data_IF_138340772345
#
_entry.id   IF_138340772345
#
_cell.length_a   1.000
_cell.length_b   1.000
_cell.length_c   1.000
_cell.angle_alpha   90.00
_cell.angle_beta   90.00
_cell.angle_gamma   90.00
#
_symmetry.space_group_name_H-M   'P 1'
#
loop_
_entity.id
_entity.type
_entity.pdbx_description
1 polymer ?
#
# COMPACT_ATOMS: atom_id res chain seq x y z
N UNK A 1 6.42 -9.47 -0.81
CA UNK A 1 7.82 -9.55 -1.14
C UNK A 1 8.17 -10.58 0.51
N UNK A 2 8.51 -11.67 1.04
CA UNK A 2 8.75 -12.22 1.65
C UNK A 2 10.27 -12.00 2.14
N UNK A 3 10.64 -11.75 3.33
CA UNK A 3 11.85 -11.76 3.72
C UNK A 3 12.17 -13.15 4.89
N UNK A 4 13.45 -13.84 4.75
CA UNK A 4 13.50 -14.58 5.48
C UNK A 4 14.78 -14.37 5.86
N UNK A 5 14.82 -14.51 7.71
CA UNK A 5 16.48 -14.25 8.45
C UNK A 5 16.64 -15.50 8.75
N UNK A 6 18.30 -15.64 8.89
CA UNK A 6 18.49 -16.94 9.56
C UNK A 6 19.80 -16.63 10.26
N UNK A 7 19.49 -16.31 11.49
CA UNK A 7 20.38 -16.22 12.84
C UNK A 7 21.97 -17.18 12.79
N UNK A 8 23.28 -16.72 12.96
CA UNK A 8 23.89 -17.65 13.34
C UNK A 8 24.35 -17.60 14.86
N UNK A 9 24.54 -18.98 14.62
CA UNK A 9 24.76 -20.75 15.95
C UNK A 9 26.16 -19.72 16.25
N UNK A 10 25.58 -19.28 17.86
CA UNK A 10 26.76 -19.09 18.56
C UNK A 10 27.93 -20.25 19.20
N UNK A 11 29.28 -20.59 18.83
CA UNK A 11 29.68 -21.18 19.76
C UNK A 11 29.94 -21.34 21.26
N UNK A 12 29.80 -22.24 22.12
CA UNK A 12 30.18 -22.85 23.65
C UNK A 12 31.73 -22.99 23.79
N UNK A 13 31.61 -22.05 25.09
CA UNK A 13 32.88 -22.15 25.58
C UNK A 13 32.91 -22.46 27.35
N UNK A 14 32.84 -23.65 27.73
CA UNK A 14 32.87 -23.85 29.09
C UNK A 14 33.59 -23.50 29.67
N UNK A 15 33.07 -23.17 31.05
CA UNK A 15 33.76 -22.80 32.81
C UNK A 15 35.08 -22.89 33.17
N UNK A 16 35.49 -22.88 34.37
CA UNK A 16 34.73 -22.51 35.56
C UNK A 16 35.66 -21.21 36.51
N UNK A 17 35.10 -20.84 37.52
CA UNK A 17 35.00 -19.79 38.77
C UNK A 17 36.06 -20.01 39.41
N UNK A 18 36.89 -19.15 39.71
CA UNK A 18 37.46 -18.71 41.55
C UNK A 18 37.24 -17.76 42.13
N UNK A 19 36.89 -17.76 43.64
CA UNK A 19 36.67 -16.81 44.35
C UNK A 19 38.29 -16.54 45.40
N UNK A 20 38.97 -15.38 45.49
CA UNK A 20 38.89 -14.43 47.19
C UNK A 20 40.14 -13.94 47.14
N UNK A 21 39.91 -12.59 47.52
CA UNK A 21 40.61 -11.41 48.65
C UNK A 21 42.64 -11.51 48.24
N UNK A 22 43.34 -10.28 47.89
CA UNK A 22 43.44 -9.64 49.18
C UNK A 22 44.39 -8.61 48.94
N UNK A 23 44.34 -7.39 49.61
CA UNK A 23 45.22 -6.03 49.02
C UNK A 23 46.63 -5.75 48.68
N UNK A 24 47.49 -5.24 47.83
CA UNK A 24 48.12 -5.10 47.53
C UNK A 24 48.42 -3.56 46.59
N UNK A 25 49.18 -2.34 47.25
CA UNK A 25 49.11 -0.79 46.26
C UNK A 25 50.90 -1.49 45.37
N UNK A 26 49.91 -1.87 44.37
CA UNK A 26 50.97 -1.22 43.22
C UNK A 26 50.86 -0.22 42.23
N UNK A 27 51.37 0.89 42.68
CA UNK A 27 51.54 2.11 41.06
C UNK A 27 51.48 1.66 39.99
N UNK A 28 50.68 1.20 39.22
CA UNK A 28 50.63 1.46 37.65
C UNK A 28 50.34 2.52 37.52
N UNK A 29 51.48 3.21 36.77
CA UNK A 29 51.38 4.36 35.51
C UNK A 29 50.51 3.69 34.32
N UNK A 30 48.99 4.49 34.71
CA UNK A 30 48.31 4.18 33.69
C UNK A 30 48.72 4.93 32.60
N UNK A 31 49.38 4.31 31.67
CA UNK A 31 49.66 5.10 29.83
C UNK A 31 48.52 4.76 29.19
N UNK A 32 47.40 6.49 29.45
CA UNK A 32 46.11 6.23 28.54
C UNK A 32 46.38 6.17 27.15
N UNK A 33 46.96 4.69 26.47
CA UNK A 33 46.88 4.42 24.81
C UNK A 33 45.04 4.86 24.72
N UNK A 34 44.72 5.76 24.58
CA UNK A 34 43.39 5.83 24.08
C UNK A 34 43.36 4.98 22.85
N UNK A 35 42.87 3.53 23.36
CA UNK A 35 42.28 2.88 22.50
C UNK A 35 40.75 3.51 22.42
N UNK A 36 41.01 4.36 21.11
CA UNK A 36 39.53 4.77 20.46
C UNK A 36 39.08 3.51 20.05
N UNK A 37 38.22 2.82 20.89
CA UNK A 37 37.01 2.10 20.19
C UNK A 37 36.30 2.79 19.44
N UNK A 38 36.45 2.90 18.03
CA UNK A 38 35.96 2.55 16.79
C UNK A 38 35.07 1.38 16.79
N UNK A 39 34.13 1.53 17.10
CA UNK A 39 32.79 1.05 17.21
C UNK A 39 32.23 0.41 15.76
N UNK A 40 32.96 -0.80 15.80
CA UNK A 40 32.75 -0.94 14.62
C UNK A 40 31.22 -1.24 14.13
N UNK A 41 30.92 -0.43 12.74
CA UNK A 41 29.70 -0.36 12.06
C UNK A 41 29.22 -1.97 11.75
N UNK A 42 28.01 -2.04 12.80
CA UNK A 42 27.39 -3.38 12.53
C UNK A 42 26.60 -3.71 11.07
N UNK A 43 26.23 -4.85 10.99
CA UNK A 43 25.50 -5.01 9.61
C UNK A 43 25.22 -6.09 9.67
N UNK A 44 23.87 -5.92 9.07
CA UNK A 44 22.45 -6.70 9.04
C UNK A 44 22.06 -6.86 7.25
N UNK A 45 22.39 -8.47 7.50
CA UNK A 45 22.13 -8.72 6.14
C UNK A 45 20.37 -8.71 5.41
N UNK A 46 20.30 -8.42 4.42
CA UNK A 46 18.68 -8.52 3.84
C UNK A 46 18.81 -9.11 2.64
N UNK A 47 17.83 -10.11 2.77
CA UNK A 47 17.81 -11.04 1.27
C UNK A 47 16.06 -10.53 0.45
N UNK A 48 16.56 -10.12 -0.57
CA UNK A 48 14.99 -9.43 -1.34
C UNK A 48 14.75 -10.37 -2.38
N UNK A 49 13.82 -11.08 -2.46
CA UNK A 49 13.44 -12.40 -3.40
C UNK A 49 11.67 -11.97 -4.52
N UNK A 50 12.20 -12.10 -5.44
CA UNK A 50 11.08 -11.72 -6.49
C UNK A 50 10.34 -13.48 -6.75
N UNK A 51 8.97 -13.49 -5.73
CA UNK A 51 8.57 -14.99 -6.27
C UNK A 51 7.41 -15.05 -6.87
N UNK A 52 7.13 -14.27 -7.80
CA UNK A 52 5.93 -14.04 -8.26
C UNK A 52 6.66 -14.77 -10.38
N UNK A 53 8.21 -14.42 -10.82
CA UNK A 53 8.15 -14.90 -12.05
C UNK A 53 8.22 -13.41 -12.76
N UNK A 54 8.11 -12.63 -12.26
CA UNK A 54 7.84 -11.26 -13.01
C UNK A 54 9.37 -10.00 -12.65
N UNK A 55 9.33 -9.77 -13.86
CA UNK A 55 11.03 -8.52 -13.82
C UNK A 55 9.74 -7.36 -13.09
N UNK A 56 11.21 -6.97 -11.92
CA UNK A 56 10.75 -5.82 -11.57
C UNK A 56 11.43 -4.77 -11.52
N UNK A 57 11.70 -3.67 -12.19
CA UNK A 57 12.48 -2.76 -12.10
C UNK A 57 11.98 -1.52 -11.36
N UNK A 58 13.28 -1.23 -10.27
CA UNK A 58 13.25 -0.41 -9.57
C UNK A 58 12.24 -0.48 -8.08
N UNK A 59 11.65 -1.24 -7.52
CA UNK A 59 10.37 -1.60 -7.39
C UNK A 59 10.50 -1.26 -5.93
N UNK A 60 9.30 -1.09 -5.49
CA UNK A 60 9.71 -0.11 -3.62
C UNK A 60 9.42 -1.46 -2.86
N UNK A 61 10.58 -1.04 -2.15
CA UNK A 61 10.88 -2.58 -0.94
C UNK A 61 10.72 -1.51 0.24
N UNK A 62 9.55 -2.14 1.70
CA UNK A 62 9.56 -1.89 2.74
C UNK A 62 10.19 -2.81 3.79
N UNK A 63 10.78 -2.51 4.33
CA UNK A 63 10.97 -3.12 5.76
C UNK A 63 11.16 -3.38 7.17
N UNK A 64 10.69 -3.14 8.39
CA UNK A 64 11.11 -2.83 9.54
C UNK A 64 12.28 -4.32 10.09
N UNK A 65 13.80 -3.32 9.96
CA UNK A 65 14.39 -4.13 10.76
C UNK A 65 15.25 -3.95 12.15
N UNK A 66 14.79 -5.17 12.47
CA UNK A 66 15.61 -5.00 14.32
C UNK A 66 16.62 -4.58 13.98
N UNK A 67 17.51 -3.70 14.93
CA UNK A 67 18.61 -3.37 15.51
C UNK A 67 19.23 -3.86 16.70
N UNK A 68 20.68 -4.04 16.72
CA UNK A 68 21.44 -4.95 18.42
C UNK A 68 21.05 -3.85 19.18
N UNK A 69 20.83 -3.75 20.04
CA UNK A 69 21.03 -3.19 21.58
C UNK A 69 22.11 -2.17 21.57
N UNK A 70 22.11 -1.20 21.87
CA UNK A 70 23.00 0.07 22.35
C UNK A 70 24.06 0.65 20.99
N UNK A 71 23.74 -0.13 19.44
CA UNK A 71 24.40 0.35 18.52
C UNK A 71 24.04 1.37 17.83
N UNK A 72 22.83 1.91 17.52
CA UNK A 72 22.12 3.31 16.85
C UNK A 72 21.34 3.62 17.54
N UNK A 73 21.73 5.00 17.46
CA UNK A 73 20.57 6.12 18.57
C UNK A 73 19.99 7.12 17.34
N UNK A 74 20.75 7.06 15.87
CA UNK A 74 19.78 8.12 15.28
C UNK A 74 19.57 7.29 13.86
N UNK A 75 18.71 7.50 13.09
CA UNK A 75 18.35 6.72 11.58
C UNK A 75 19.39 6.75 10.82
N UNK A 76 19.83 8.25 10.51
CA UNK A 76 21.21 9.05 10.27
C UNK A 76 22.34 7.85 9.55
N UNK A 77 22.52 7.09 10.75
CA UNK A 77 23.56 6.29 11.32
C UNK A 77 23.46 4.57 10.65
N UNK A 78 22.47 4.96 9.16
CA UNK A 78 22.59 3.74 8.30
C UNK A 78 22.41 3.90 7.25
N UNK A 79 22.80 2.81 6.57
CA UNK A 79 23.11 2.99 4.89
C UNK A 79 23.17 1.67 4.43
N UNK A 80 22.71 1.42 3.17
CA UNK A 80 22.67 0.39 2.47
C UNK A 80 23.36 -0.06 1.62
N UNK A 81 23.38 -1.06 1.38
CA UNK A 81 24.93 -1.72 0.38
C UNK A 81 24.24 -2.74 -0.49
N UNK A 82 23.98 -3.10 -2.00
CA UNK A 82 24.28 -4.34 -2.75
C UNK A 82 25.41 -5.02 -2.62
N UNK A 83 25.33 -6.27 -3.11
CA UNK A 83 26.48 -7.23 -3.50
C UNK A 83 27.93 -6.74 -4.06
N UNK A 84 27.81 -5.61 -4.78
CA UNK A 84 28.84 -5.06 -5.10
C UNK A 84 29.59 -3.84 -4.58
N UNK A 85 28.93 -3.60 -3.19
CA UNK A 85 29.47 -2.90 -2.13
C UNK A 85 28.97 -1.22 -2.77
N UNK A 86 28.44 -1.22 -3.44
CA UNK A 86 27.61 0.03 -3.98
C UNK A 86 26.62 0.72 -3.10
N UNK A 87 26.51 1.91 -2.33
CA UNK A 87 25.39 2.15 -1.61
C UNK A 87 24.37 1.87 -2.74
N UNK A 88 23.22 1.96 -1.89
CA UNK A 88 21.67 1.91 -2.46
C UNK A 88 21.21 3.20 -1.66
N UNK A 89 20.35 4.33 -2.27
CA UNK A 89 19.30 5.25 -1.74
C UNK A 89 18.55 4.44 -0.75
N UNK A 90 18.50 4.98 0.19
CA UNK A 90 17.73 4.79 1.53
C UNK A 90 17.04 5.84 2.21
N UNK A 91 15.90 5.60 2.62
CA UNK A 91 14.93 6.34 3.05
C UNK A 91 14.62 5.35 4.86
N UNK A 92 15.11 5.83 6.03
CA UNK A 92 14.58 5.06 7.38
C UNK A 92 13.76 5.75 7.90
N UNK A 93 13.15 5.29 8.99
CA UNK A 93 12.43 5.78 9.97
C UNK A 93 12.26 5.00 11.68
N UNK A 94 12.64 5.61 12.39
CA UNK A 94 12.59 4.75 13.48
C UNK A 94 10.79 4.76 14.24
N UNK A 95 11.16 2.85 14.17
CA UNK A 95 9.80 2.67 14.65
C UNK A 95 9.62 2.29 16.10
N UNK A 96 10.55 1.80 16.52
CA UNK A 96 10.77 1.50 17.83
C UNK A 96 12.33 2.20 19.11
N UNK A 97 11.77 2.50 20.13
CA UNK A 97 13.33 2.68 20.65
C UNK A 97 13.22 1.42 21.94
N UNK A 98 14.61 0.85 22.37
CA UNK A 98 14.56 0.31 23.34
C UNK A 98 14.98 0.98 24.37
N UNK A 99 14.80 0.41 26.25
CA UNK A 99 14.56 1.10 27.17
C UNK A 99 16.27 2.11 27.19
N UNK A 100 17.15 1.46 26.88
CA UNK A 100 18.47 1.77 26.87
C UNK A 100 18.55 3.44 25.59
N UNK A 101 17.62 3.84 25.00
CA UNK A 101 17.65 4.53 24.20
C UNK A 101 18.26 4.42 22.61
N UNK A 102 18.53 3.09 22.63
CA UNK A 102 18.80 2.78 21.17
C UNK A 102 17.95 2.21 19.98
N UNK A 103 17.65 2.36 18.98
CA UNK A 103 16.55 2.02 18.03
C UNK A 103 16.63 0.90 17.76
N UNK A 104 15.62 -0.33 18.05
CA UNK A 104 15.32 -1.24 18.55
C UNK A 104 14.66 -1.72 16.79
N UNK A 105 13.65 -1.15 16.58
CA UNK A 105 13.27 -1.37 15.23
C UNK A 105 13.11 0.02 14.30
N UNK A 106 14.13 -0.42 13.20
CA UNK A 106 14.20 0.59 11.88
C UNK A 106 13.31 0.24 10.89
N UNK A 107 12.43 0.75 10.42
CA UNK A 107 11.69 0.69 8.76
C UNK A 107 12.81 1.60 7.54
N UNK A 108 13.17 0.65 7.13
CA UNK A 108 13.83 0.87 5.88
C UNK A 108 12.75 0.93 4.89
N UNK A 109 12.50 1.96 3.87
CA UNK A 109 12.30 2.22 2.34
C UNK A 109 13.44 2.36 1.36
N UNK A 110 13.18 1.48 0.37
CA UNK A 110 14.18 1.31 -1.16
C UNK A 110 13.80 0.83 -2.19
N UNK A 111 14.60 1.22 -3.08
CA UNK A 111 13.90 0.31 -4.55
C UNK A 111 14.67 -0.38 -4.81
N UNK A 112 14.32 -1.72 -5.67
CA UNK A 112 14.79 -2.97 -5.78
C UNK A 112 14.60 -3.64 -7.57
N UNK A 113 15.72 -3.55 -8.56
CA UNK A 113 15.79 -3.82 -9.93
C UNK A 113 15.90 -5.51 -9.00
N UNK A 114 15.19 -6.28 -9.87
CA UNK A 114 15.06 -7.83 -10.02
C UNK A 114 14.66 -9.05 -10.84
N UNK A 115 15.28 -9.65 -11.55
CA UNK A 115 14.48 -10.52 -12.24
C UNK A 115 13.35 -11.21 -12.28
N UNK A 116 12.50 -11.66 -13.27
CA UNK A 116 11.88 -13.04 -12.49
C UNK A 116 12.43 -14.56 -11.69
N UNK A 117 12.20 -14.59 -10.57
CA UNK A 117 12.48 -15.31 -9.51
C UNK A 117 13.92 -15.17 -9.05
N UNK A 118 14.41 -13.78 -9.42
CA UNK A 118 15.82 -13.51 -8.86
C UNK A 118 15.20 -13.11 -7.05
N UNK A 119 16.58 -13.87 -6.19
CA UNK A 119 16.84 -13.44 -4.70
C UNK A 119 17.99 -12.49 -5.04
N UNK A 120 17.99 -10.88 -4.46
CA UNK A 120 19.18 -10.29 -4.26
C UNK A 120 20.09 -10.01 -2.82
N UNK A 121 20.91 -10.50 -2.33
CA UNK A 121 21.65 -9.64 -1.31
C UNK A 121 21.79 -8.70 -1.21
N UNK A 122 21.39 -7.60 -0.06
CA UNK A 122 21.89 -6.32 0.79
C UNK A 122 22.38 -6.55 2.06
N UNK A 123 23.37 -5.44 2.48
CA UNK A 123 23.62 -5.06 3.36
C UNK A 123 23.53 -3.95 4.07
N UNK A 124 22.48 -3.77 5.27
CA UNK A 124 22.59 -2.58 6.16
C UNK A 124 23.30 -2.82 6.94
N UNK A 125 24.38 -1.46 6.64
CA UNK A 125 25.37 -0.99 7.92
C UNK A 125 25.12 -0.14 8.65
N UNK A 126 25.17 -0.05 9.88
CA UNK A 126 24.76 0.78 11.15
C UNK A 126 25.78 0.72 12.12
N UNK A 127 25.40 2.15 12.71
CA UNK A 127 26.37 2.49 13.85
C UNK A 127 27.31 3.83 13.43
N UNK A 128 28.15 4.06 14.36
CA UNK A 128 28.95 5.82 14.47
C UNK A 128 29.60 5.31 12.90
N UNK A 129 29.77 6.21 12.55
CA UNK A 129 30.73 6.33 11.09
C UNK A 129 30.43 5.88 10.03
N UNK A 130 28.85 5.17 9.48
CA UNK A 130 28.29 5.06 8.63
C UNK A 130 27.40 6.12 8.22
N UNK A 131 27.78 6.78 7.13
CA UNK A 131 27.18 7.95 6.25
C UNK A 131 26.66 7.80 5.28
N UNK A 132 24.94 7.61 5.40
CA UNK A 132 24.08 7.47 3.99
C UNK A 132 24.59 8.87 2.97
N UNK A 133 24.58 8.46 1.74
CA UNK A 133 24.22 9.38 0.61
C UNK A 133 23.08 9.99 0.51
N UNK A 134 22.79 11.18 0.24
CA UNK A 134 21.68 11.90 -0.48
C UNK A 134 21.51 11.16 -1.54
N UNK A 135 20.12 11.43 -1.78
CA UNK A 135 18.77 10.53 -3.14
C UNK A 135 18.73 11.17 -3.99
N UNK A 136 19.64 10.95 -5.35
CA UNK A 136 20.04 12.03 -6.71
C UNK A 136 18.44 11.75 -7.04
N UNK A 137 18.25 13.41 -7.59
CA UNK A 137 17.44 13.44 -8.99
C UNK A 137 16.41 14.46 -8.03
N UNK A 138 15.18 14.49 -8.66
CA UNK A 138 13.75 15.53 -8.52
C UNK A 138 13.70 14.99 -7.32
N UNK A 139 13.12 15.59 -6.03
CA UNK A 139 12.90 15.03 -4.79
C UNK A 139 11.28 14.56 -5.13
N UNK A 140 10.59 13.97 -4.18
CA UNK A 140 9.08 13.79 -4.23
C UNK A 140 8.57 14.51 -3.10
N UNK A 141 7.86 15.28 -3.90
CA UNK A 141 7.18 16.57 -3.37
C UNK A 141 5.65 16.16 -3.29
N UNK A 142 5.11 16.51 -1.68
CA UNK A 142 4.11 16.55 -0.97
C UNK A 142 3.83 17.66 -0.68
N UNK A 143 2.61 18.40 -1.19
CA UNK A 143 2.09 19.96 -0.40
C UNK A 143 0.57 19.73 0.22
N UNK A 144 0.57 19.71 1.14
CA UNK A 144 -0.83 19.73 1.76
C UNK A 144 -1.12 21.14 1.64
N UNK A 145 -2.39 21.93 1.05
CA UNK A 145 -2.96 23.11 1.89
C UNK A 145 -3.38 23.45 3.03
N UNK A 146 -3.16 24.21 3.63
CA UNK A 146 -3.37 24.89 4.92
C UNK A 146 -4.31 25.86 4.51
N UNK A 147 -5.54 26.00 5.65
CA UNK A 147 -6.65 26.52 5.57
C UNK A 147 -6.49 28.23 5.91
N UNK A 148 -5.04 28.36 5.47
CA UNK A 148 -4.85 29.85 5.41
C UNK A 148 -4.17 30.11 4.17
N UNK A 149 -3.88 28.81 3.08
CA UNK A 149 -3.32 29.20 1.56
C UNK A 149 -3.88 28.62 0.45
N UNK A 150 -4.78 28.19 1.21
CA UNK A 150 -6.04 27.25 -0.21
C UNK A 150 -5.79 26.18 -0.85
N UNK A 151 -4.20 26.00 -0.96
CA UNK A 151 -3.86 25.23 -1.78
C UNK A 151 -4.01 23.97 -1.91
N UNK A 152 -4.13 23.46 -3.44
CA UNK A 152 -4.72 21.97 -3.23
C UNK A 152 -3.60 21.59 -3.22
N UNK A 153 -4.10 20.13 -2.68
CA UNK A 153 -3.23 19.02 -2.04
C UNK A 153 -2.58 18.55 -3.38
N UNK A 154 -1.08 18.57 -3.60
CA UNK A 154 -0.46 17.56 -4.22
C UNK A 154 0.47 16.73 -4.18
N UNK A 155 0.70 15.82 -5.07
CA UNK A 155 1.62 14.77 -4.67
C UNK A 155 2.29 14.80 -6.19
N UNK A 156 3.61 14.77 -5.80
CA UNK A 156 4.69 14.51 -7.64
C UNK A 156 5.88 13.21 -7.30
N UNK A 157 5.71 12.46 -8.24
CA UNK A 157 6.78 11.63 -8.06
C UNK A 157 7.92 12.19 -9.07
N UNK A 158 7.81 12.47 -10.02
CA UNK A 158 8.78 12.77 -10.74
C UNK A 158 7.44 12.65 -12.23
N UNK A 159 7.37 11.39 -12.68
CA UNK A 159 7.02 11.02 -13.69
C UNK A 159 4.98 11.12 -13.66
N UNK A 160 5.03 11.14 -12.32
CA UNK A 160 3.55 11.14 -11.65
C UNK A 160 3.22 12.33 -10.90
N UNK A 161 2.22 12.81 -11.16
CA UNK A 161 1.08 14.07 -10.44
C UNK A 161 -0.36 13.74 -10.03
N UNK A 162 -0.74 13.68 -8.87
CA UNK A 162 -1.94 13.64 -8.05
C UNK A 162 -2.30 14.90 -7.39
N UNK A 163 -3.66 15.37 -7.69
CA UNK A 163 -4.39 16.40 -7.38
C UNK A 163 -5.54 16.22 -6.64
N UNK A 164 -5.75 16.61 -5.59
CA UNK A 164 -6.83 16.26 -4.97
C UNK A 164 -7.43 17.72 -4.36
N UNK A 165 -8.65 17.29 -4.01
CA UNK A 165 -9.15 18.53 -3.26
C UNK A 165 -9.75 18.03 -2.07
N UNK A 166 -9.19 19.12 -1.08
CA UNK A 166 -9.60 18.58 0.30
C UNK A 166 -11.22 19.06 0.84
N UNK A 167 -11.79 19.96 0.52
CA UNK A 167 -13.24 20.38 0.81
C UNK A 167 -13.78 19.29 0.55
N UNK A 168 -13.47 18.77 -1.10
CA UNK A 168 -14.29 17.71 -1.82
C UNK A 168 -13.68 16.37 -2.33
N UNK A 169 -13.26 15.93 -1.54
CA UNK A 169 -12.65 14.36 -1.38
C UNK A 169 -13.05 13.73 -2.65
N UNK A 170 -12.47 13.45 -3.59
CA UNK A 170 -12.75 12.47 -4.43
C UNK A 170 -11.11 11.92 -4.51
N UNK A 171 -11.42 10.64 -4.28
CA UNK A 171 -10.17 9.62 -4.54
C UNK A 171 -10.34 9.41 -6.32
N UNK A 172 -8.99 9.34 -6.85
CA UNK A 172 -8.72 9.31 -8.28
C UNK A 172 -9.45 10.12 -8.92
N UNK A 173 -9.58 11.52 -8.37
CA UNK A 173 -10.11 12.74 -9.32
C UNK A 173 -9.17 13.77 -10.46
N UNK A 174 -8.09 13.69 -9.95
CA UNK A 174 -6.87 14.24 -11.14
C UNK A 174 -5.43 13.38 -10.95
N UNK A 175 -5.39 12.63 -11.73
CA UNK A 175 -3.74 12.47 -11.83
C UNK A 175 -3.30 12.53 -13.28
N UNK A 176 -2.28 12.56 -13.22
CA UNK A 176 -1.45 13.41 -14.75
C UNK A 176 0.00 12.27 -14.49
N UNK A 177 0.20 11.94 -16.41
CA UNK A 177 1.61 11.50 -16.50
C UNK A 177 2.37 12.59 -17.29
N UNK A 178 3.80 12.95 -16.73
CA UNK A 178 4.23 13.35 -17.40
C UNK A 178 4.85 12.38 -18.29
N UNK A 179 4.51 12.60 -19.98
CA UNK A 179 4.33 11.69 -20.89
C UNK A 179 5.57 11.96 -21.93
N UNK A 180 5.74 13.43 -21.58
CA UNK A 180 6.90 13.72 -22.71
C UNK A 180 8.03 14.45 -21.78
N UNK A 181 8.23 14.11 -20.80
CA UNK A 181 9.51 13.79 -20.26
C UNK A 181 10.32 15.19 -19.83
N UNK A 182 9.32 16.27 -19.88
CA UNK A 182 9.53 17.60 -19.37
C UNK A 182 9.35 18.47 -18.17
N UNK A 183 8.98 17.28 -17.58
CA UNK A 183 8.97 17.83 -15.61
C UNK A 183 7.31 18.58 -15.52
N UNK A 184 7.17 19.18 -16.11
CA UNK A 184 5.79 19.80 -16.62
C UNK A 184 4.53 18.86 -16.84
N UNK A 185 3.52 19.53 -16.16
CA UNK A 185 2.00 18.65 -16.33
C UNK A 185 0.72 19.39 -17.07
N UNK A 186 0.92 19.60 -18.41
CA UNK A 186 -0.12 20.20 -18.96
C UNK A 186 -1.44 19.40 -18.84
N UNK A 187 -2.55 20.30 -19.30
CA UNK A 187 -3.54 19.90 -18.87
C UNK A 187 -4.27 18.48 -19.63
N UNK A 188 -3.43 18.09 -21.04
CA UNK A 188 -3.67 17.20 -22.05
C UNK A 188 -2.86 15.57 -21.39
N UNK A 189 -2.20 15.81 -20.37
CA UNK A 189 -1.29 14.63 -19.67
C UNK A 189 -2.37 14.60 -18.42
N UNK A 190 -3.45 14.78 -18.21
CA UNK A 190 -4.35 14.97 -17.48
C UNK A 190 -5.35 13.41 -17.48
N UNK A 191 -4.93 12.19 -17.09
CA UNK A 191 -5.74 10.85 -17.47
C UNK A 191 -7.19 10.97 -16.70
N UNK A 192 -7.40 11.40 -15.43
CA UNK A 192 -8.84 11.21 -14.64
C UNK A 192 -9.15 12.26 -14.88
N UNK A 193 -11.29 12.22 -14.35
CA UNK A 193 -11.44 13.86 -13.77
C UNK A 193 -12.70 13.80 -12.76
N UNK A 194 -13.03 14.70 -12.78
CA UNK A 194 -14.41 14.64 -11.78
C UNK A 194 -15.42 14.23 -11.65
N UNK A 195 -16.18 13.63 -12.98
CA UNK A 195 -17.12 13.32 -12.61
C UNK A 195 -17.74 12.06 -11.80
N UNK A 196 -16.88 11.06 -11.62
CA UNK A 196 -17.05 10.31 -10.76
C UNK A 196 -16.88 10.82 -9.36
N UNK A 197 -17.79 10.43 -8.57
CA UNK A 197 -18.32 10.92 -6.88
C UNK A 197 -16.42 10.23 -6.01
N UNK A 198 -15.69 9.33 -6.55
CA UNK A 198 -14.69 8.76 -5.63
C UNK A 198 -14.97 8.00 -5.13
N UNK A 199 -15.80 8.13 -4.05
CA UNK A 199 -15.91 7.28 -2.89
C UNK A 199 -17.39 6.70 -2.38
N UNK A 200 -18.07 5.71 -2.82
CA UNK A 200 -19.58 5.93 -2.70
C UNK A 200 -19.99 4.66 -1.45
N UNK A 201 -20.88 4.95 -0.71
CA UNK A 201 -21.60 3.98 0.11
C UNK A 201 -22.94 3.77 -0.19
N UNK A 202 -23.58 2.60 -0.33
CA UNK A 202 -25.04 2.97 -0.48
C UNK A 202 -26.16 2.01 0.65
N UNK A 203 -26.82 2.54 1.64
CA UNK A 203 -27.20 2.32 2.91
C UNK A 203 -28.36 0.93 2.67
N UNK A 204 -28.83 0.68 3.19
CA UNK A 204 -30.27 -0.63 3.17
C UNK A 204 -31.04 -0.10 2.96
N UNK A 205 -31.49 1.31 3.03
CA UNK A 205 -32.89 2.15 2.91
C UNK A 205 -32.62 2.28 0.52
N UNK A 206 -31.46 2.66 0.33
CA UNK A 206 -30.77 2.73 -1.02
C UNK A 206 -30.25 4.38 -1.29
N UNK A 207 -29.87 5.49 0.21
CA UNK A 207 -29.76 6.46 0.13
C UNK A 207 -28.06 6.20 0.16
N UNK A 208 -27.64 6.96 -0.94
CA UNK A 208 -26.20 7.68 -1.37
C UNK A 208 -25.36 7.91 -0.47
N UNK A 209 -24.27 7.81 0.25
CA UNK A 209 -23.47 8.31 0.95
C UNK A 209 -22.03 8.78 0.09
N UNK A 210 -21.31 9.67 0.27
CA UNK A 210 -20.24 9.52 -0.51
C UNK A 210 -19.30 11.08 0.38
N UNK A 211 -17.87 10.13 0.14
CA UNK A 211 -16.83 11.13 0.21
C UNK A 211 -16.38 12.33 0.23
N UNK A 212 -17.27 13.09 -1.48
CA UNK A 212 -17.00 14.39 -1.48
C UNK A 212 -18.35 14.89 -0.80
N UNK A 213 -18.85 14.65 -0.21
CA UNK A 213 -19.92 15.53 0.59
C UNK A 213 -19.40 15.46 2.17
N UNK A 214 -18.52 15.66 2.38
CA UNK A 214 -17.89 15.61 3.72
C UNK A 214 -16.46 16.54 3.81
N UNK A 215 -16.26 17.42 4.76
CA UNK A 215 -14.98 17.30 5.32
C UNK A 215 -13.72 15.91 5.44
N UNK A 216 -12.96 16.61 5.06
CA UNK A 216 -11.67 15.11 5.34
C UNK A 216 -10.55 15.96 5.90
N UNK A 217 -9.78 15.31 6.57
CA UNK A 217 -8.62 16.03 7.46
C UNK A 217 -7.28 15.21 6.88
N UNK A 218 -6.27 16.10 6.69
CA UNK A 218 -5.11 15.27 5.88
C UNK A 218 -3.66 15.34 6.76
N UNK A 219 -3.10 14.24 6.56
CA UNK A 219 -2.04 14.19 7.58
C UNK A 219 -0.94 13.86 6.65
N UNK A 220 0.43 14.48 6.55
CA UNK A 220 1.56 13.35 5.96
C UNK A 220 1.73 12.49 7.26
N UNK A 221 1.66 11.46 7.24
CA UNK A 221 2.27 10.01 8.25
C UNK A 221 3.84 9.51 7.75
N UNK A 222 3.85 10.13 6.62
CA UNK A 222 5.56 9.70 5.94
C UNK A 222 5.94 10.69 5.12
N UNK A 223 7.38 11.47 5.25
CA UNK A 223 7.60 11.93 3.73
C UNK A 223 9.27 11.59 3.97
N UNK A 224 9.65 10.89 3.22
CA UNK A 224 11.07 10.78 3.12
C UNK A 224 11.49 10.84 1.73
N UNK A 225 12.85 10.64 0.93
CA UNK A 225 13.47 10.92 -0.17
C UNK A 225 13.04 9.72 -1.13
N UNK A 226 12.44 8.65 -0.98
CA UNK A 226 11.57 7.08 -1.60
C UNK A 226 10.67 7.45 -1.80
N UNK A 227 9.54 7.63 -0.88
CA UNK A 227 8.37 7.51 -0.12
C UNK A 227 7.51 8.37 0.39
N UNK A 228 6.35 8.67 0.43
CA UNK A 228 5.07 9.34 1.30
C UNK A 228 4.32 8.83 1.65
N UNK A 229 3.79 8.82 2.47
CA UNK A 229 2.27 8.27 3.01
C UNK A 229 1.56 9.63 3.03
N UNK A 230 -0.05 9.79 3.09
CA UNK A 230 -0.63 10.96 2.85
C UNK A 230 -1.76 10.08 3.88
N UNK A 231 -2.51 10.64 4.84
CA UNK A 231 -3.18 9.78 5.72
C UNK A 231 -4.79 11.08 5.46
N UNK A 232 -5.90 10.50 4.89
CA UNK A 232 -6.42 11.05 4.64
C UNK A 232 -8.23 10.78 5.29
N UNK A 233 -9.01 11.24 6.21
CA UNK A 233 -9.88 10.97 7.44
C UNK A 233 -11.06 11.45 6.89
N UNK A 234 -12.37 10.96 7.19
CA UNK A 234 -13.46 11.76 6.35
C UNK A 234 -14.78 10.59 7.02
N UNK A 235 -15.85 11.55 6.43
CA UNK A 235 -16.83 10.44 6.84
C UNK A 235 -17.52 10.52 5.20
N UNK A 236 -18.83 9.32 5.18
CA UNK A 236 -19.55 9.28 3.59
C UNK A 236 -21.13 9.77 4.05
N UNK A 237 -20.97 11.59 3.65
CA UNK A 237 -21.90 12.07 3.83
C UNK A 237 -23.11 12.32 2.33
N UNK A 238 -24.13 12.40 3.57
CA UNK A 238 -25.23 12.37 2.26
C UNK A 238 -26.16 14.43 2.33
N UNK A 239 -26.38 14.44 1.72
CA UNK A 239 -27.21 16.10 1.32
C UNK A 239 -28.02 16.23 2.62
N UNK A 240 -29.27 15.47 2.92
CA UNK A 240 -30.60 15.49 3.60
C UNK A 240 -30.53 14.70 4.54
N UNK A 241 -29.41 13.68 5.06
CA UNK A 241 -29.39 12.57 6.33
C UNK A 241 -28.09 12.23 7.20
N UNK A 242 -27.41 13.21 6.52
CA UNK A 242 -26.11 13.39 7.53
C UNK A 242 -25.16 12.55 7.57
N UNK A 243 -24.22 12.06 7.66
CA UNK A 243 -23.30 11.28 7.34
C UNK A 243 -23.46 9.62 7.93
N UNK A 244 -22.54 8.61 7.65
CA UNK A 244 -22.31 7.46 7.64
C UNK A 244 -21.53 6.86 7.35
N UNK A 245 -20.85 5.91 8.31
CA UNK A 245 -19.43 5.38 8.58
C UNK A 245 -17.98 6.52 8.24
N UNK A 246 -17.26 6.00 9.23
CA UNK A 246 -16.06 6.98 8.82
C UNK A 246 -15.41 6.37 7.51
N UNK A 247 -14.36 6.62 6.87
CA UNK A 247 -13.14 6.11 6.17
C UNK A 247 -11.60 7.07 6.21
N UNK A 248 -10.93 5.93 6.00
CA UNK A 248 -9.77 6.59 5.91
C UNK A 248 -8.97 5.69 4.58
N UNK A 249 -8.30 6.74 3.90
CA UNK A 249 -6.95 6.67 3.00
C UNK A 249 -5.54 6.53 3.65
N UNK A 250 -5.04 6.04 3.04
CA UNK A 250 -3.24 5.76 3.38
C UNK A 250 -3.04 5.72 2.33
N UNK A 251 -2.66 7.26 1.60
CA UNK A 251 -2.39 7.07 -0.28
C UNK A 251 -0.78 7.08 -0.01
N UNK A 252 -0.16 5.89 -1.17
CA UNK A 252 1.45 6.09 -0.69
C UNK A 252 2.01 5.93 -2.40
N UNK A 253 2.54 6.87 -2.26
CA UNK A 253 3.48 7.82 -3.56
C UNK A 253 5.04 7.17 -3.40
N UNK A 254 5.60 6.62 -4.45
CA UNK A 254 7.09 6.38 -4.85
C UNK A 254 7.72 7.09 -5.74
N UNK A 255 8.80 7.67 -5.17
CA UNK A 255 9.55 8.26 -6.25
C UNK A 255 10.10 7.77 -7.83
N UNK A 256 10.01 8.92 -8.61
CA UNK A 256 10.32 8.22 -9.75
C UNK A 256 9.65 7.22 -10.18
N UNK A 257 8.14 6.75 -9.62
CA UNK A 257 7.10 5.56 -10.45
C UNK A 257 5.82 6.40 -10.60
N UNK A 258 5.66 6.01 -11.89
CA UNK A 258 4.11 6.28 -12.64
C UNK A 258 3.03 5.51 -12.01
N UNK A 259 3.22 4.96 -10.87
CA UNK A 259 1.97 4.08 -9.87
C UNK A 259 2.13 4.38 -8.37
N UNK A 260 0.86 4.01 -8.14
CA UNK A 260 1.03 4.84 -6.35
C UNK A 260 -0.20 3.06 -6.17
N UNK A 261 -0.09 3.33 -4.43
CA UNK A 261 -1.20 2.52 -3.55
C UNK A 261 -2.05 3.52 -2.76
N UNK A 262 -3.37 2.93 -2.52
CA UNK A 262 -3.68 3.62 -1.47
C UNK A 262 -4.68 2.25 -0.98
N UNK A 263 -4.49 2.44 0.55
CA UNK A 263 -4.79 1.47 1.72
C UNK A 263 -6.65 2.01 1.75
N UNK A 264 -7.28 1.60 1.87
CA UNK A 264 -9.09 2.32 2.50
C UNK A 264 -9.58 1.43 2.99
N UNK A 265 -10.16 2.04 4.25
CA UNK A 265 -10.62 1.18 5.59
C UNK A 265 -12.18 2.17 5.48
N UNK A 266 -13.03 1.21 5.81
CA UNK A 266 -14.33 1.87 6.67
C UNK A 266 -14.08 1.53 7.61
N UNK A 267 -14.78 2.29 8.34
CA UNK A 267 -15.10 1.89 10.09
C UNK A 267 -16.20 2.13 10.41
N UNK A 268 -17.15 1.37 10.46
CA UNK A 268 -18.84 1.50 10.97
C UNK A 268 -18.08 1.88 12.47
N UNK A 269 -18.78 3.28 12.75
CA UNK A 269 -19.33 4.22 13.95
C UNK A 269 -20.37 4.90 14.06
N UNK A 270 -21.43 3.96 13.33
CA UNK A 270 -22.76 4.47 13.56
C UNK A 270 -23.32 4.20 14.74
N UNK A 271 -23.90 5.18 15.45
CA UNK A 271 -24.36 4.89 16.95
C UNK A 271 -25.12 4.56 17.47
N UNK A 272 -26.35 4.32 16.42
CA UNK A 272 -27.75 4.17 16.31
C UNK A 272 -27.93 2.82 16.46
N UNK A 273 -26.69 2.21 15.92
CA UNK A 273 -27.35 0.54 15.35
C UNK A 273 -26.29 -0.44 15.68
N UNK A 274 -26.66 -0.92 16.57
CA UNK A 274 -25.44 -2.20 16.88
C UNK A 274 -25.04 -3.29 15.56
N UNK A 275 -25.99 -3.21 14.68
CA UNK A 275 -25.78 -3.95 13.75
C UNK A 275 -26.12 -2.98 12.35
N UNK A 276 -25.62 -2.04 11.70
CA UNK A 276 -25.52 -1.80 10.80
C UNK A 276 -25.62 -2.38 9.26
N UNK A 277 -26.59 -2.03 8.26
CA UNK A 277 -27.07 -2.59 7.32
C UNK A 277 -26.54 -1.81 6.09
N UNK A 278 -26.14 -2.14 5.09
CA UNK A 278 -25.77 -1.04 3.52
C UNK A 278 -25.84 -1.95 2.50
N UNK A 279 -26.29 -1.71 1.69
CA UNK A 279 -25.97 -2.40 0.36
C UNK A 279 -24.71 -2.65 -0.85
N UNK A 280 -23.74 -1.68 -0.52
CA UNK A 280 -22.93 -1.48 -1.38
C UNK A 280 -21.55 -0.10 -0.50
N UNK A 281 -20.72 -0.35 -1.43
CA UNK A 281 -19.55 0.42 -0.99
C UNK A 281 -18.54 0.45 -2.03
N UNK A 282 -17.94 1.35 -2.71
CA UNK A 282 -17.46 1.47 -4.10
C UNK A 282 -16.52 2.50 -4.20
N UNK A 283 -15.54 2.41 -5.06
CA UNK A 283 -14.71 3.31 -5.26
C UNK A 283 -14.85 3.03 -7.07
N UNK A 284 -15.08 4.18 -7.29
CA UNK A 284 -15.58 5.26 -8.83
C UNK A 284 -14.04 6.26 -9.28
N UNK A 285 -14.12 5.79 -10.44
CA UNK A 285 -13.31 6.63 -11.22
C UNK A 285 -13.50 6.99 -12.38
N UNK A 286 -13.08 8.16 -13.01
CA UNK A 286 -13.58 8.21 -13.89
C UNK A 286 -12.22 8.46 -14.96
N UNK A 287 -12.45 8.07 -16.48
CA UNK A 287 -10.97 8.95 -16.95
C UNK A 287 -11.33 10.65 -17.84
N UNK A 288 -10.30 11.32 -18.36
CA UNK A 288 -11.03 12.65 -18.62
C UNK A 288 -11.49 12.40 -19.97
N UNK A 289 -10.96 11.48 -20.69
CA UNK A 289 -11.36 11.21 -22.37
C UNK A 289 -12.59 9.83 -21.79
N UNK A 290 -13.90 10.20 -22.49
CA UNK A 290 -14.77 8.74 -22.39
C UNK A 290 -13.73 8.01 -23.22
N UNK A 291 -13.36 6.98 -22.39
CA UNK A 291 -12.04 5.84 -22.47
C UNK A 291 -13.11 4.61 -23.07
N UNK A 292 -13.38 4.21 -24.16
CA UNK A 292 -14.15 3.15 -24.66
C UNK A 292 -13.10 1.90 -24.65
N UNK A 293 -11.62 1.66 -25.03
CA UNK A 293 -10.76 0.94 -24.41
C UNK A 293 -10.75 -0.01 -23.16
N UNK A 294 -11.57 -0.99 -22.73
CA UNK A 294 -11.83 -1.56 -21.43
C UNK A 294 -10.86 -3.09 -21.32
N UNK A 295 -10.32 -3.35 -20.11
CA UNK A 295 -10.21 -4.56 -19.99
C UNK A 295 -10.18 -4.74 -18.79
N UNK A 296 -11.09 -5.87 -18.40
CA UNK A 296 -11.37 -6.28 -17.39
C UNK A 296 -10.47 -8.06 -17.24
N UNK A 297 -10.57 -7.84 -16.00
CA UNK A 297 -9.70 -9.16 -15.35
C UNK A 297 -8.34 -9.93 -16.49
N UNK A 298 -7.93 -8.75 -16.94
CA UNK A 298 -6.79 -9.54 -17.92
C UNK A 298 -6.98 -9.41 -19.09
N UNK A 299 -8.26 -9.13 -19.56
CA UNK A 299 -8.78 -9.58 -21.14
C UNK A 299 -9.62 -8.00 -21.72
N UNK A 300 -9.29 -7.70 -23.02
CA UNK A 300 -9.96 -6.92 -23.81
C UNK A 300 -11.74 -7.35 -23.26
N UNK A 301 -12.68 -6.28 -23.23
CA UNK A 301 -13.89 -6.08 -22.75
C UNK A 301 -14.54 -5.11 -23.10
N UNK A 302 -16.17 -5.55 -23.33
CA UNK A 302 -17.00 -4.25 -23.89
C UNK A 302 -17.49 -4.33 -22.29
N UNK A 303 -18.91 -2.87 -21.90
CA UNK A 303 -18.61 -3.08 -21.00
C UNK A 303 -19.82 -3.58 -20.10
N UNK A 304 -18.99 -4.20 -18.78
CA UNK A 304 -19.10 -5.70 -18.16
C UNK A 304 -19.11 -5.35 -16.68
N UNK A 305 -19.31 -6.37 -15.97
CA UNK A 305 -19.20 -6.24 -14.33
C UNK A 305 -18.66 -7.73 -14.05
N UNK A 306 -17.71 -7.81 -13.57
CA UNK A 306 -17.11 -8.94 -13.02
C UNK A 306 -17.94 -8.86 -11.49
N UNK A 307 -17.80 -10.64 -10.80
CA UNK A 307 -18.41 -10.35 -9.70
C UNK A 307 -17.39 -11.43 -9.34
N UNK A 308 -16.53 -11.29 -8.27
CA UNK A 308 -16.13 -12.67 -7.47
C UNK A 308 -17.17 -12.88 -6.39
N UNK A 309 -18.01 -14.23 -6.91
CA UNK A 309 -18.72 -14.59 -5.51
C UNK A 309 -18.13 -15.32 -4.40
N UNK A 310 -17.32 -15.91 -4.43
CA UNK A 310 -17.12 -16.65 -3.84
C UNK A 310 -15.38 -17.46 -4.01
N UNK A 311 -14.54 -17.94 -3.26
CA UNK A 311 -13.57 -18.74 -3.37
C UNK A 311 -13.00 -19.65 -4.52
N UNK A 312 -14.46 -19.96 -5.04
CA UNK A 312 -14.50 -21.31 -6.17
C UNK A 312 -15.14 -20.03 -7.51
N UNK A 313 -15.58 -19.35 -7.59
CA UNK A 313 -16.46 -19.32 -9.01
C UNK A 313 -16.58 -17.14 -8.53
N UNK A 314 -16.34 -16.88 -9.95
CA UNK A 314 -16.76 -15.14 -10.20
C UNK A 314 -17.91 -15.27 -11.70
N UNK A 315 -18.63 -14.35 -11.60
CA UNK A 315 -19.23 -13.96 -12.78
C UNK A 315 -18.68 -12.56 -13.67
N UNK A 316 -19.03 -13.04 -14.92
CA UNK A 316 -18.46 -12.23 -16.03
C UNK A 316 -19.62 -11.93 -16.96
N UNK A 317 -20.23 -10.48 -16.48
CA UNK A 317 -21.52 -10.58 -16.87
C UNK A 317 -22.33 -11.23 -16.28
N UNK A 318 -23.34 -11.94 -17.31
CA UNK A 318 -24.07 -13.19 -16.88
C UNK A 318 -23.82 -14.31 -16.84
N UNK A 319 -22.43 -14.77 -17.33
CA UNK A 319 -21.48 -16.12 -17.04
C UNK A 319 -20.96 -16.35 -16.06
N UNK A 320 -21.35 -17.33 -15.45
CA UNK A 320 -20.71 -17.99 -14.80
C UNK A 320 -19.12 -18.90 -15.13
N UNK A 321 -18.61 -18.70 -14.00
CA UNK A 321 -16.84 -19.23 -14.01
C UNK A 321 -16.18 -19.70 -12.91
N UNK A 322 -16.17 -20.86 -12.99
CA UNK A 322 -15.09 -21.96 -11.81
C UNK A 322 -13.59 -21.18 -12.09
N UNK A 323 -13.52 -21.04 -10.84
CA UNK A 323 -12.32 -20.28 -10.69
C UNK A 323 -12.13 -19.06 -10.00
N UNK A 324 -10.92 -18.23 -10.07
CA UNK A 324 -10.51 -16.99 -9.37
C UNK A 324 -10.56 -16.11 -10.11
N UNK A 325 -11.02 -14.89 -10.57
CA UNK A 325 -10.36 -13.60 -11.21
C UNK A 325 -9.50 -13.06 -10.79
N UNK A 326 -9.04 -12.20 -11.87
CA UNK A 326 -7.36 -11.78 -11.53
C UNK A 326 -7.47 -10.13 -11.09
N UNK A 327 -8.03 -9.53 -10.91
CA UNK A 327 -8.52 -9.22 -9.58
C UNK A 327 -7.84 -7.32 -10.39
N UNK A 328 -7.71 -7.22 -11.41
CA UNK A 328 -7.64 -5.95 -11.66
C UNK A 328 -8.53 -5.53 -12.81
N UNK A 329 -8.56 -4.35 -13.28
CA UNK A 329 -9.38 -3.52 -14.48
C UNK A 329 -8.85 -2.42 -14.91
N UNK A 330 -9.02 -2.13 -16.19
CA UNK A 330 -8.44 -0.96 -16.85
C UNK A 330 -9.59 -0.34 -17.90
N UNK A 331 -9.47 0.95 -17.97
CA UNK A 331 -10.46 2.43 -18.90
C UNK A 331 -9.15 2.84 -19.38
N UNK A 332 -9.64 3.49 -20.40
CA UNK A 332 -8.51 4.18 -21.39
C UNK A 332 -9.24 5.04 -22.92
N UNK A 333 -8.90 6.43 -22.66
CA UNK A 333 -9.05 6.62 -24.11
C UNK A 333 -8.29 6.69 -25.24
N UNK A 334 -7.71 7.55 -26.51
CA UNK A 334 -6.87 7.33 -27.05
C UNK A 334 -5.50 7.31 -26.68
N UNK A 335 -5.73 9.13 -25.55
CA UNK A 335 -4.24 9.49 -25.07
C UNK A 335 -3.98 8.50 -23.36
N UNK A 336 -4.52 7.60 -23.39
CA UNK A 336 -4.05 6.55 -21.82
C UNK A 336 -5.06 6.52 -21.10
N UNK A 337 -5.10 6.27 -19.79
CA UNK A 337 -6.15 5.64 -18.51
C UNK A 337 -5.48 5.26 -17.64
N UNK A 338 -6.03 4.40 -16.71
CA UNK A 338 -5.78 4.13 -15.53
C UNK A 338 -5.97 2.70 -15.56
N UNK A 339 -5.40 2.01 -14.97
CA UNK A 339 -5.93 0.33 -14.38
C UNK A 339 -5.61 0.16 -12.98
N UNK A 340 -6.47 -0.44 -12.30
CA UNK A 340 -6.47 -0.18 -10.91
C UNK A 340 -6.76 -2.37 -10.66
N UNK A 341 -6.25 -2.46 -9.23
CA UNK A 341 -6.08 -3.79 -8.85
C UNK A 341 -6.11 -3.99 -7.53
N UNK A 342 -7.25 -4.66 -7.13
CA UNK A 342 -7.24 -5.06 -5.19
C UNK A 342 -6.77 -6.43 -5.03
N UNK A 343 -5.78 -5.60 -3.95
CA UNK A 343 -4.83 -6.98 -3.65
C UNK A 343 -6.06 -8.26 -2.85
N UNK A 344 -5.58 -9.02 -3.20
CA UNK A 344 -6.07 -10.55 -2.51
C UNK A 344 -7.63 -10.37 -2.41
N UNK A 345 -7.90 -10.09 -4.19
CA UNK A 345 -9.57 -9.87 -4.72
C UNK A 345 -10.20 -11.01 -4.50
N UNK A 346 -10.17 -12.09 -4.47
CA UNK A 346 -10.69 -13.17 -4.99
C UNK A 346 -10.89 -13.85 -3.44
N UNK A 347 -9.32 -13.97 -2.16
CA UNK A 347 -9.45 -14.20 -1.43
C UNK A 347 -10.16 -13.46 -0.40
N UNK A 348 -10.82 -11.73 -0.51
CA UNK A 348 -11.30 -11.37 -0.04
C UNK A 348 -12.91 -10.87 -0.41
N UNK A 349 -13.56 -11.95 -1.44
CA UNK A 349 -14.78 -11.77 -1.75
C UNK A 349 -16.09 -11.95 -0.49
N UNK A 350 -16.92 -11.03 -1.53
CA UNK A 350 -17.21 -10.59 -2.64
C UNK A 350 -16.62 -9.77 -2.83
N UNK A 351 -16.37 -9.36 -3.97
CA UNK A 351 -15.39 -8.36 -4.76
C UNK A 351 -15.97 -7.66 -6.11
N UNK A 352 -16.34 -6.63 -7.08
CA UNK A 352 -16.69 -6.58 -8.28
C UNK A 352 -15.74 -5.34 -9.09
N UNK A 353 -15.77 -5.69 -9.95
CA UNK A 353 -14.58 -4.59 -10.85
C UNK A 353 -15.79 -4.66 -11.96
N UNK A 354 -16.30 -3.04 -12.15
CA UNK A 354 -16.82 -3.12 -13.53
C UNK A 354 -15.92 -1.89 -14.44
N UNK A 355 -16.30 -2.13 -15.75
CA UNK A 355 -15.77 -0.71 -16.83
C UNK A 355 -16.98 -0.59 -17.54
N UNK A 356 -17.04 0.97 -17.92
CA UNK A 356 -17.60 1.61 -18.74
C UNK A 356 -17.06 2.64 -19.84
N UNK A 357 -17.46 2.76 -20.42
CA UNK A 357 -16.52 3.97 -21.50
C UNK A 357 -17.07 4.80 -20.68
N UNK A 358 -15.35 5.59 -20.15
CA UNK A 358 -15.04 6.44 -19.45
C UNK A 358 -15.10 6.38 -18.11
N UNK A 359 -15.41 4.67 -17.16
CA UNK A 359 -15.54 4.61 -16.26
C UNK A 359 -14.91 3.47 -15.66
N UNK A 360 -14.15 3.01 -14.08
CA UNK A 360 -13.82 2.43 -13.88
C UNK A 360 -14.77 2.48 -12.27
N UNK A 361 -15.11 1.10 -11.62
CA UNK A 361 -16.19 1.09 -10.74
C UNK A 361 -15.31 -0.12 -9.97
N UNK A 362 -14.94 -0.12 -8.84
CA UNK A 362 -14.14 -1.09 -7.62
C UNK A 362 -15.20 -1.45 -6.35
N UNK A 363 -15.91 -2.60 -6.77
CA UNK A 363 -17.03 -2.87 -5.47
C UNK A 363 -16.05 -3.20 -4.32
N UNK A 364 -15.25 -2.66 -3.47
CA UNK A 364 -15.17 -3.19 -2.12
C UNK A 364 -16.13 -4.12 -1.42
N UNK A 365 -17.23 -3.73 -1.48
CA UNK A 365 -18.85 -4.54 -0.42
C UNK A 365 -19.31 -4.12 -1.70
N UNK A 366 -19.51 -4.82 -2.86
CA UNK A 366 -20.60 -4.59 -4.60
C UNK A 366 -21.84 -5.40 -3.35
N UNK A 367 -22.88 -4.61 -4.19
CA UNK A 367 -24.11 -5.12 -4.13
C UNK A 367 -24.32 -6.17 -4.38
N UNK A 368 -25.70 -7.08 -3.50
CA UNK A 368 -25.69 -8.64 -4.49
C UNK A 368 -27.18 -8.86 -4.24
N UNK A 369 -27.76 -9.71 -5.06
CA UNK A 369 -29.56 -10.32 -4.84
C UNK A 369 -29.39 -10.79 -3.49
N UNK A 370 -30.75 -10.56 -2.80
CA UNK A 370 -31.49 -11.20 -1.98
C UNK A 370 -31.28 -12.88 -2.15
N UNK A 371 -31.51 -13.73 -1.40
CA UNK A 371 -30.88 -15.09 -1.71
C UNK A 371 -29.32 -15.62 -1.70
N UNK A 372 -28.64 -15.08 -2.66
CA UNK A 372 -26.91 -14.81 -2.38
C UNK A 372 -26.62 -15.77 -1.98
N UNK A 373 -26.42 -15.64 -0.61
CA UNK A 373 -25.85 -16.18 0.75
C UNK A 373 -26.80 -16.66 1.49
N UNK A 374 -27.98 -16.81 1.61
CA UNK A 374 -28.87 -17.13 2.39
C UNK A 374 -28.62 -18.76 2.39
N UNK A 375 -29.50 -19.41 3.71
CA UNK A 375 -29.97 -20.65 3.85
C UNK A 375 -28.91 -21.76 3.16
N UNK A 376 -27.71 -20.83 3.96
CA UNK A 376 -26.30 -22.23 3.86
C UNK A 376 -26.28 -22.88 5.18
N UNK A 377 -25.55 -24.42 5.52
CA UNK A 377 -25.10 -24.58 6.68
C UNK A 377 -24.97 -23.79 7.83
N UNK A 378 -25.47 -23.84 8.90
CA UNK A 378 -25.03 -22.83 9.89
C UNK A 378 -23.44 -22.73 10.28
N UNK A 379 -22.34 -24.03 9.96
CA UNK A 379 -21.18 -23.87 10.23
C UNK A 379 -20.76 -22.93 9.40
N UNK A 380 -21.14 -22.98 7.77
CA UNK A 380 -20.85 -22.02 6.72
C UNK A 380 -20.94 -20.56 6.92
N UNK A 381 -22.55 -20.49 7.32
CA UNK A 381 -23.15 -19.16 7.55
C UNK A 381 -22.49 -18.03 9.06
N UNK A 382 -22.18 -19.00 9.93
CA UNK A 382 -21.44 -18.35 11.07
C UNK A 382 -19.88 -18.03 10.55
N UNK A 383 -19.25 -19.10 9.39
CA UNK A 383 -17.97 -18.31 8.90
C UNK A 383 -17.16 -17.52 7.90
N UNK A 384 -18.64 -17.80 7.60
CA UNK A 384 -18.14 -17.09 5.85
C UNK A 384 -19.39 -15.90 5.21
N UNK A 385 -20.79 -16.38 6.22
CA UNK A 385 -22.11 -15.61 5.00
C UNK A 385 -22.53 -14.56 6.45
N UNK A 386 -22.52 -14.50 7.63
CA UNK A 386 -22.98 -14.42 8.95
C UNK A 386 -22.77 -12.52 8.75
N UNK A 387 -22.15 -11.95 7.41
CA UNK A 387 -22.22 -10.39 7.34
C UNK A 387 -22.71 -10.11 5.94
N UNK A 388 -23.22 -11.44 5.50
CA UNK A 388 -23.90 -11.14 4.11
C UNK A 388 -25.16 -11.57 3.75
N UNK A 389 -26.37 -10.92 4.20
CA UNK A 389 -27.28 -11.52 4.46
C UNK A 389 -28.76 -11.14 3.78
N UNK A 390 -29.88 -11.38 3.60
CA UNK A 390 -30.84 -10.64 2.78
C UNK A 390 -30.45 -9.52 1.79
N UNK A 391 -29.36 -9.93 1.16
CA UNK A 391 -29.11 -9.19 0.09
C UNK A 391 -28.52 -7.72 0.52
N UNK A 392 -28.34 -7.78 1.44
CA UNK A 392 -27.22 -6.63 2.64
C UNK A 392 -25.79 -7.10 3.53
N UNK A 393 -25.11 -6.09 3.59
CA UNK A 393 -23.85 -6.35 4.07
C UNK A 393 -24.84 -6.00 5.80
N UNK A 394 -24.30 -6.73 7.02
CA UNK A 394 -24.35 -6.32 8.02
C UNK A 394 -23.56 -6.46 8.86
N UNK A 395 -22.96 -5.22 9.58
CA UNK A 395 -21.61 -5.12 10.50
C UNK A 395 -21.65 -4.21 11.88
N UNK A 396 -20.84 -4.64 12.69
CA UNK A 396 -21.15 -4.68 13.77
C UNK A 396 -20.49 -3.12 14.39
N UNK A 397 -21.07 -2.52 15.13
CA UNK A 397 -20.69 -0.92 15.27
C UNK A 397 -18.96 -1.23 15.84
N UNK A 398 -17.98 -0.58 15.76
CA UNK A 398 -16.80 -0.63 16.27
C UNK A 398 -15.85 -1.52 14.97
N UNK A 399 -16.78 -2.54 13.98
CA UNK A 399 -15.92 -2.69 12.70
C UNK A 399 -15.54 -2.18 11.84
N UNK A 400 -14.04 -2.35 11.58
CA UNK A 400 -13.32 -1.65 10.47
C UNK A 400 -12.48 -2.85 9.55
N UNK A 401 -12.51 -2.37 7.95
CA UNK A 401 -11.92 -3.35 7.38
C UNK A 401 -11.35 -2.41 6.40
N UNK A 402 -10.14 -2.77 5.71
CA UNK A 402 -8.78 -2.14 5.32
C UNK A 402 -8.98 -3.09 3.97
N UNK A 403 -9.09 -2.65 2.53
CA UNK A 403 -8.57 -2.58 1.05
C UNK A 403 -7.77 -2.27 0.50
N UNK A 404 -6.26 -2.87 -0.13
CA UNK A 404 -5.31 -2.26 -0.39
C UNK A 404 -5.30 -2.07 -2.53
N UNK A 405 -5.49 -1.17 -2.79
CA UNK A 405 -5.52 -1.10 -4.16
C UNK A 405 -4.16 -0.15 -5.21
N UNK A 406 -3.77 -0.99 -6.00
CA UNK A 406 -2.72 -0.51 -6.69
C UNK A 406 -3.35 0.40 -8.00
N UNK A 407 -2.66 1.65 -8.31
CA UNK A 407 -3.52 2.08 -9.20
C UNK A 407 -1.96 2.09 -10.36
N UNK A 408 -2.45 2.40 -11.63
CA UNK A 408 -1.06 2.22 -12.82
C UNK A 408 -1.81 3.07 -13.60
N UNK A 409 -1.18 4.42 -13.83
CA UNK A 409 -2.04 5.33 -14.62
C UNK A 409 -0.61 4.73 -15.62
N UNK A 410 -1.33 4.94 -17.47
CA UNK A 410 -0.55 4.21 -18.35
C UNK A 410 -0.62 5.46 -19.65
N UNK A 411 0.42 5.69 -20.56
CA UNK A 411 0.37 5.94 -21.69
C UNK A 411 -0.37 5.13 -23.00
N UNK A 412 -1.09 5.94 -23.87
CA UNK A 412 -1.64 5.02 -24.75
C UNK A 412 -2.95 4.04 -24.41
N UNK A 413 -3.22 2.74 -25.26
CA UNK A 413 -4.40 1.70 -24.99
C UNK A 413 -3.54 0.81 -23.90
N UNK A 414 -4.36 0.48 -22.88
CA UNK A 414 -4.18 -0.62 -22.58
C UNK A 414 -3.46 -1.62 -22.82
N UNK A 415 -2.33 -2.32 -22.15
CA UNK A 415 -1.86 -3.13 -22.98
C UNK A 415 -1.99 -4.56 -21.15
N UNK A 416 -2.81 -5.20 -21.45
CA UNK A 416 -3.29 -6.43 -20.98
C UNK A 416 -2.17 -7.40 -20.14
N UNK A 417 -1.20 -7.78 -21.05
CA UNK A 417 0.32 -8.22 -20.24
C UNK A 417 0.87 -7.24 -19.44
N UNK A 418 1.41 -6.07 -19.32
CA UNK A 418 2.11 -5.45 -19.35
C UNK A 418 1.50 -5.53 -17.51
N UNK A 419 0.26 -4.68 -17.78
CA UNK A 419 -0.98 -4.56 -16.54
C UNK A 419 -0.91 -5.59 -15.77
N UNK A 420 -0.68 -6.88 -16.24
CA UNK A 420 -1.07 -8.64 -16.06
C UNK A 420 -0.30 -8.56 -14.92
N UNK A 421 1.32 -8.26 -15.47
CA UNK A 421 2.57 -8.48 -14.59
C UNK A 421 2.65 -7.55 -13.50
N UNK A 422 2.28 -6.36 -13.65
CA UNK A 422 2.97 -5.19 -12.50
C UNK A 422 1.36 -5.72 -11.15
N UNK A 423 0.22 -6.11 -11.59
CA UNK A 423 -0.74 -6.82 -10.59
C UNK A 423 -0.46 -8.01 -10.29
N UNK A 424 0.78 -8.75 -10.83
CA UNK A 424 0.56 -10.47 -10.35
C UNK A 424 -0.48 -11.31 -10.80
N UNK A 425 -0.20 -11.09 -12.23
CA UNK A 425 -0.47 -12.84 -13.27
C UNK A 425 0.52 -13.37 -13.85
N UNK A 426 0.53 -14.90 -13.68
CA UNK A 426 -0.22 -15.67 -13.66
C UNK A 426 0.22 -16.70 -12.49
N UNK A 427 0.03 -17.25 -11.28
CA UNK A 427 -0.81 -19.03 -10.89
C UNK A 427 -1.73 -18.51 -9.52
N UNK A 428 -2.60 -19.67 -9.50
CA UNK A 428 -3.18 -19.61 -8.34
C UNK A 428 -2.26 -19.93 -6.86
N UNK A 429 -1.38 -19.56 -6.67
CA UNK A 429 -0.22 -19.90 -5.42
C UNK A 429 -0.34 -18.51 -4.49
N UNK A 430 -0.85 -18.19 -3.59
CA UNK A 430 -1.08 -17.00 -3.02
C UNK A 430 0.17 -16.15 -2.72
N UNK A 431 -0.22 -14.67 -3.01
CA UNK A 431 0.56 -13.95 -2.60
C UNK A 431 1.24 -14.36 -1.03
N UNK A 432 2.67 -14.60 -1.40
CA UNK A 432 2.97 -14.75 0.27
C UNK A 432 2.49 -13.62 1.20
N UNK A 433 1.79 -14.15 2.27
CA UNK A 433 1.53 -13.51 3.58
C UNK A 433 3.03 -13.07 4.10
N UNK A 434 2.99 -11.81 4.48
CA UNK A 434 4.28 -10.94 5.27
C UNK A 434 4.18 -11.23 6.99
N UNK A 435 3.65 -12.46 7.05
CA UNK A 435 3.50 -12.90 8.56
C UNK A 435 3.67 -14.49 8.81
N UNK A 436 5.26 -14.94 8.29
CA UNK A 436 5.96 -16.00 8.43
C UNK A 436 7.04 -15.62 9.25
N UNK A 437 6.94 -15.18 10.25
CA UNK A 437 7.97 -14.93 11.54
C UNK A 437 8.55 -16.64 12.29
N UNK A 438 9.23 -17.34 11.65
CA UNK A 438 10.35 -18.02 12.69
C UNK A 438 11.70 -17.88 13.34
#
# INVERSE_FOLDING_TARGET
MTLRFIPPVPRRSLTPAFHANRHLWVRVTTLLIGLGLQATAGETPITVTEPTGVARADWPVTSGIPLPRGQVRHARHSALFDSDGKQVPLQAEVLGVGPDGSIRWLLIDFQATLAPHQSRRYVLRHGPGVTRKPVPGPPLIISLGSPENRIVPLLKTGPLRIQLAADRFRLLDHVSLDRNGDGRFSDDERLTDDRASGIELVDSRGRRFRADLSLSTWTIEQHGPLRACVRIEGQHGNSDEGTKFRYVVRLHVFRGRPFFRFDYTFINDDPDTLMSRFHSLEVVCSTRERGDRLVLSGKPSKPSRLFQLDDQQFRLGDKLTRGHANGWAAVAGPHGGIALGVREFWQNWPKSLEVKPGELRIGLCPDFAKGQYDGRPLKEEVKHYYYLRDGVYTVKIGVAKTHRVWAMPFDGPPNPTASGTFFGLPNNRCWPSAHRLT
#
